data_IF_450582104525
#
_entry.id   IF_450582104525
#
_cell.length_a   1.000
_cell.length_b   1.000
_cell.length_c   1.000
_cell.angle_alpha   90.00
_cell.angle_beta   90.00
_cell.angle_gamma   90.00
#
_symmetry.space_group_name_H-M   'P 1'
#
loop_
_entity.id
_entity.type
_entity.pdbx_description
1 polymer ?
#
# COMPACT_ATOMS: atom_id res chain seq x y z
N UNK A 1 -0.65 19.74 13.92
CA UNK A 1 -1.88 18.33 13.69
C UNK A 1 0.03 17.61 13.02
N UNK A 2 -0.14 16.79 13.73
CA UNK A 2 1.59 15.74 13.61
C UNK A 2 0.47 14.59 12.02
N UNK A 3 1.20 15.21 11.26
CA UNK A 3 1.21 14.38 9.68
C UNK A 3 2.22 13.49 9.74
N UNK A 4 1.94 11.86 10.23
CA UNK A 4 2.97 10.91 9.44
C UNK A 4 3.16 10.49 8.27
N UNK A 5 4.49 10.77 8.26
CA UNK A 5 4.87 10.24 6.71
C UNK A 5 5.48 8.63 6.90
N UNK A 6 4.60 7.55 6.66
CA UNK A 6 4.75 6.38 6.42
C UNK A 6 6.28 6.06 5.57
N UNK A 7 7.67 6.01 5.85
CA UNK A 7 8.31 5.59 4.69
C UNK A 7 8.80 3.89 5.42
N UNK A 8 7.56 2.94 4.29
CA UNK A 8 8.09 1.76 3.97
C UNK A 8 9.40 1.81 3.46
N UNK A 9 10.44 1.14 4.23
CA UNK A 9 11.70 0.97 3.64
C UNK A 9 11.61 -0.62 3.45
N UNK A 10 10.82 -1.10 1.87
CA UNK A 10 11.39 -2.14 1.13
C UNK A 10 10.90 -1.89 -0.38
N UNK A 11 12.09 -1.36 -1.11
CA UNK A 11 12.58 -1.42 -2.26
C UNK A 11 11.82 -0.93 -3.48
N UNK A 12 11.01 -0.02 -3.17
CA UNK A 12 10.13 0.72 -4.08
C UNK A 12 9.32 2.20 -3.56
N UNK A 13 10.45 2.98 -3.53
CA UNK A 13 9.64 4.05 -2.49
C UNK A 13 8.52 5.06 -3.42
N UNK A 14 7.26 4.39 -3.42
CA UNK A 14 5.81 4.80 -3.57
C UNK A 14 6.14 5.53 -2.65
N UNK A 15 5.35 7.24 -3.25
CA UNK A 15 4.85 8.13 -2.07
C UNK A 15 3.36 8.31 -1.92
N UNK A 16 2.81 7.57 -0.47
CA UNK A 16 1.77 7.29 -0.31
C UNK A 16 1.37 8.17 0.81
N UNK A 17 0.15 9.30 0.02
CA UNK A 17 0.30 10.54 1.32
C UNK A 17 -1.90 9.90 1.54
N UNK A 18 -1.33 9.42 2.93
CA UNK A 18 -2.28 8.99 3.86
C UNK A 18 -3.23 10.70 4.56
N UNK A 19 -4.66 10.57 4.13
CA UNK A 19 -5.25 11.31 5.06
C UNK A 19 -5.94 11.13 5.70
N UNK A 20 -7.11 11.90 6.74
CA UNK A 20 -8.19 11.34 7.30
C UNK A 20 -9.00 9.88 6.41
N UNK A 21 -9.21 10.98 5.47
CA UNK A 21 -10.56 10.21 4.90
C UNK A 21 -9.95 9.36 3.79
N UNK A 22 -9.10 9.49 2.83
CA UNK A 22 -8.11 9.42 1.49
C UNK A 22 -6.66 9.05 1.67
N UNK A 23 -6.81 7.94 0.90
CA UNK A 23 -5.52 7.37 -0.02
C UNK A 23 -5.22 8.03 -0.99
N UNK A 24 -3.99 8.80 -1.18
CA UNK A 24 -3.29 9.61 -2.60
C UNK A 24 -2.61 8.91 -3.07
N UNK A 25 -1.80 7.99 -4.03
CA UNK A 25 -1.09 7.51 -4.61
C UNK A 25 -0.90 8.02 -6.09
N UNK A 26 0.15 8.71 -6.24
CA UNK A 26 0.60 8.99 -7.62
C UNK A 26 -0.30 10.24 -8.09
N UNK A 27 -1.04 11.60 -7.10
CA UNK A 27 -1.76 12.12 -7.68
C UNK A 27 -3.28 11.91 -7.58
N UNK A 28 -3.66 10.20 -7.54
CA UNK A 28 -4.96 9.88 -7.70
C UNK A 28 -5.23 9.55 -5.94
N UNK A 29 -6.75 10.05 -6.08
CA UNK A 29 -7.35 10.21 -4.33
C UNK A 29 -8.06 8.95 -4.75
N UNK A 30 -8.01 7.88 -3.56
CA UNK A 30 -8.81 6.94 -3.31
C UNK A 30 -9.23 6.82 -1.82
N UNK A 31 -10.73 6.34 -1.74
CA UNK A 31 -10.97 6.53 -0.09
C UNK A 31 -9.76 5.70 0.61
N UNK A 32 -10.18 5.92 1.72
CA UNK A 32 -9.64 4.62 2.48
C UNK A 32 -10.26 3.56 2.63
N UNK A 33 -11.41 2.79 2.69
CA UNK A 33 -12.10 1.65 2.54
C UNK A 33 -11.62 1.14 0.84
N UNK A 34 -11.41 1.93 0.05
CA UNK A 34 -10.68 1.06 -1.29
C UNK A 34 -9.73 1.37 -1.55
N UNK A 35 -8.84 0.69 -1.66
CA UNK A 35 -6.56 1.05 -1.90
C UNK A 35 -7.27 0.83 -3.26
N UNK A 36 -6.60 1.58 -4.02
CA UNK A 36 -6.03 1.31 -5.62
C UNK A 36 -5.53 -0.06 -5.88
N UNK A 37 -6.42 -0.75 -6.90
CA UNK A 37 -6.25 -1.67 -7.61
C UNK A 37 -4.64 -2.06 -7.45
N UNK A 38 -3.81 -1.33 -8.01
CA UNK A 38 -2.13 -1.46 -7.73
C UNK A 38 -1.89 -2.40 -6.33
N UNK A 39 -1.83 -1.18 -5.20
CA UNK A 39 -1.83 -1.60 -3.89
C UNK A 39 -2.06 -3.20 -3.50
N UNK A 40 -3.58 -3.16 -3.76
CA UNK A 40 -4.57 -4.66 -3.53
C UNK A 40 -3.58 -5.80 -4.82
N UNK A 41 -3.09 -5.72 -5.75
CA UNK A 41 -2.44 -6.55 -6.71
C UNK A 41 -1.01 -6.67 -5.90
N UNK A 42 -0.37 -5.73 -5.74
CA UNK A 42 0.79 -6.14 -4.78
C UNK A 42 0.57 -7.28 -3.69
N UNK A 43 -0.15 -6.63 -2.52
CA UNK A 43 -0.74 -7.32 -1.69
C UNK A 43 -0.85 -8.34 -2.01
N UNK A 44 -2.08 -8.88 -2.69
CA UNK A 44 -2.48 -10.66 -3.20
C UNK A 44 -0.86 -11.11 -3.47
N UNK A 45 0.13 -10.67 -4.49
CA UNK A 45 1.10 -11.55 -5.00
C UNK A 45 2.06 -11.57 -3.54
N UNK A 46 2.50 -10.48 -2.48
CA UNK A 46 2.80 -10.95 -1.57
C UNK A 46 2.32 -11.65 -0.48
N UNK A 47 1.08 -11.89 -0.15
CA UNK A 47 0.27 -12.95 0.29
C UNK A 47 0.82 -14.27 -0.44
N UNK A 48 0.53 -14.18 -1.49
CA UNK A 48 0.63 -15.67 -2.62
C UNK A 48 1.89 -16.19 -2.34
N UNK A 49 2.95 -15.69 -2.08
CA UNK A 49 4.59 -15.63 -2.33
C UNK A 49 5.48 -15.64 -0.68
N UNK A 50 4.32 -15.70 0.24
CA UNK A 50 4.35 -15.91 1.25
C UNK A 50 3.98 -17.56 1.54
N UNK A 51 2.48 -17.54 1.36
CA UNK A 51 1.93 -18.98 1.37
C UNK A 51 2.32 -20.06 0.56
N UNK A 52 3.29 -19.88 -0.76
CA UNK A 52 3.91 -21.12 -1.28
C UNK A 52 5.53 -20.69 -0.79
N UNK A 53 5.68 -20.03 0.31
CA UNK A 53 7.45 -20.74 0.76
C UNK A 53 7.00 -21.07 2.26
N UNK A 54 5.73 -21.03 2.66
CA UNK A 54 5.25 -22.36 3.87
C UNK A 54 4.87 -24.11 3.50
N UNK A 55 4.44 -23.66 2.34
CA UNK A 55 4.29 -24.95 1.70
C UNK A 55 5.46 -25.96 1.38
N UNK A 56 6.94 -25.64 1.32
CA UNK A 56 7.37 -26.20 1.05
C UNK A 56 8.65 -26.61 2.51
#
# INVERSE_FOLDING_TARGET
MRRGIFLAEDKKKQEFLVTKDSLIVGGKKYPKEQPPPEVVQDLAKAIQAMLKKDLH
#
